data_IF_199687598228
#
_entry.id   IF_199687598228
#
_cell.length_a   1.000
_cell.length_b   1.000
_cell.length_c   1.000
_cell.angle_alpha   90.00
_cell.angle_beta   90.00
_cell.angle_gamma   90.00
#
_symmetry.space_group_name_H-M   'P 1'
#
loop_
_entity.id
_entity.type
_entity.pdbx_description
1 polymer ?
#
# COMPACT_ATOMS: atom_id res chain seq x y z
N UNK A 1 17.47 15.73 27.48
CA UNK A 1 18.56 14.87 26.91
C UNK A 1 18.55 12.93 27.61
N UNK A 2 17.97 13.74 29.10
CA UNK A 2 17.98 12.29 30.60
C UNK A 2 17.35 11.27 30.38
N UNK A 3 15.78 11.78 29.44
CA UNK A 3 14.72 10.62 29.29
C UNK A 3 15.05 9.42 28.93
N UNK A 4 15.81 9.11 27.41
CA UNK A 4 16.08 8.19 26.52
C UNK A 4 16.81 6.95 27.28
N UNK A 5 17.84 7.33 27.60
CA UNK A 5 18.02 6.69 28.45
C UNK A 5 18.02 5.26 29.14
N UNK A 6 16.56 5.69 30.18
CA UNK A 6 15.97 4.79 30.77
C UNK A 6 15.26 3.87 30.73
N UNK A 7 13.95 4.48 28.96
CA UNK A 7 12.91 3.55 28.38
C UNK A 7 13.59 2.80 27.89
N UNK A 8 12.70 1.21 28.12
CA UNK A 8 12.81 0.47 27.11
C UNK A 8 11.96 0.98 25.74
N UNK A 9 12.69 0.75 24.28
CA UNK A 9 11.89 1.43 23.12
C UNK A 9 11.56 -0.39 22.24
N UNK A 10 10.88 0.32 21.27
CA UNK A 10 10.00 -0.90 20.53
C UNK A 10 10.53 -0.12 18.68
N UNK A 11 10.38 -0.43 18.04
CA UNK A 11 10.67 0.05 16.41
C UNK A 11 9.50 -1.19 15.91
N UNK A 12 8.65 -0.25 15.44
CA UNK A 12 7.86 -1.02 13.91
C UNK A 12 8.19 -0.43 12.97
N UNK A 13 8.24 -1.67 11.77
CA UNK A 13 8.17 -1.08 10.13
C UNK A 13 7.01 -1.84 9.58
N UNK A 14 6.82 -1.11 8.71
CA UNK A 14 5.86 -1.22 7.11
C UNK A 14 6.42 -0.92 6.19
N UNK A 15 6.32 -1.91 5.15
CA UNK A 15 7.63 -2.45 4.40
C UNK A 15 6.46 -3.08 3.28
N UNK A 16 6.36 -1.45 2.83
CA UNK A 16 4.85 -1.78 1.46
C UNK A 16 5.59 -1.53 0.06
N UNK A 17 4.95 -1.96 -0.85
CA UNK A 17 4.84 -1.94 -2.06
C UNK A 17 5.80 -0.40 -3.32
N UNK A 18 5.99 0.31 -2.07
CA UNK A 18 6.52 1.50 -2.66
C UNK A 18 7.40 2.26 -1.75
N UNK A 19 7.03 1.81 -0.65
CA UNK A 19 8.12 2.39 0.56
C UNK A 19 7.65 1.71 1.68
N UNK A 20 9.36 1.96 2.67
CA UNK A 20 9.51 1.12 3.52
C UNK A 20 9.27 2.24 4.97
N UNK A 21 8.52 2.33 6.01
CA UNK A 21 8.74 2.98 6.72
C UNK A 21 8.91 2.70 8.24
N UNK A 22 9.33 3.28 9.52
CA UNK A 22 9.88 3.00 10.71
C UNK A 22 9.42 3.95 11.92
N UNK A 23 9.39 3.22 12.70
CA UNK A 23 9.19 4.10 13.56
C UNK A 23 9.23 3.39 15.31
N UNK A 24 9.57 4.78 16.05
CA UNK A 24 10.56 4.40 17.61
C UNK A 24 9.23 4.66 18.31
N UNK A 25 9.44 4.05 19.43
CA UNK A 25 8.45 4.54 20.42
C UNK A 25 8.83 3.84 21.56
N UNK A 26 8.20 4.46 22.90
CA UNK A 26 8.56 3.25 23.96
C UNK A 26 7.69 2.38 24.18
N UNK A 27 8.26 1.33 24.95
CA UNK A 27 7.49 -0.08 24.97
C UNK A 27 6.49 0.04 25.76
N UNK A 28 6.36 1.12 26.68
CA UNK A 28 5.09 1.46 27.52
C UNK A 28 3.90 1.76 26.72
N UNK A 29 2.90 1.80 26.23
CA UNK A 29 1.84 2.04 25.70
C UNK A 29 1.77 3.62 26.16
N UNK A 30 0.96 4.58 25.51
CA UNK A 30 0.56 5.83 25.96
C UNK A 30 1.02 7.30 25.77
N UNK A 31 2.40 6.33 24.87
CA UNK A 31 3.26 8.13 24.81
C UNK A 31 3.36 7.60 22.75
N UNK A 32 3.64 8.95 22.39
CA UNK A 32 3.81 9.10 20.53
C UNK A 32 4.96 8.48 20.25
N UNK A 33 4.58 8.62 18.75
CA UNK A 33 6.20 8.26 18.27
C UNK A 33 7.27 8.88 19.09
N UNK A 34 8.71 8.25 19.00
CA UNK A 34 9.51 8.79 19.25
C UNK A 34 10.70 9.51 18.22
N UNK A 35 10.91 8.77 16.82
CA UNK A 35 11.42 8.78 15.89
C UNK A 35 10.38 8.41 14.53
N UNK A 36 11.11 9.02 13.32
CA UNK A 36 10.04 8.20 12.37
C UNK A 36 10.79 8.32 11.33
N UNK A 37 11.03 7.72 10.44
CA UNK A 37 11.86 7.08 9.51
C UNK A 37 11.48 6.70 7.86
N UNK A 38 11.91 6.95 6.94
CA UNK A 38 11.46 6.12 5.55
C UNK A 38 12.67 5.32 4.81
N UNK A 39 11.94 4.93 4.10
CA UNK A 39 13.28 3.99 2.71
C UNK A 39 12.31 3.65 1.72
N UNK A 40 12.73 3.07 0.50
CA UNK A 40 12.39 2.73 -0.62
C UNK A 40 11.53 1.63 -0.66
N UNK A 41 11.31 0.84 -1.34
CA UNK A 41 10.33 0.02 -1.74
C UNK A 41 10.47 -1.37 -0.55
N UNK A 42 9.77 -1.81 -0.21
CA UNK A 42 9.74 -3.14 0.79
C UNK A 42 9.27 -4.02 0.38
N UNK A 43 8.63 -4.46 -0.60
CA UNK A 43 7.59 -5.51 -1.07
C UNK A 43 8.73 -6.94 -1.28
N UNK A 44 8.99 -7.84 -0.58
CA UNK A 44 9.87 -8.89 -0.53
C UNK A 44 9.78 -10.16 -1.19
N UNK A 45 8.63 -9.95 -2.24
CA UNK A 45 8.72 -10.22 -3.76
C UNK A 45 9.47 -10.19 -4.65
N UNK A 46 9.66 -8.54 -4.95
CA UNK A 46 9.62 -7.72 -5.74
C UNK A 46 10.97 -6.91 -5.73
N UNK A 47 11.87 -6.49 -4.48
CA UNK A 47 12.57 -6.40 -3.97
C UNK A 47 14.02 -6.96 -3.64
N UNK A 48 14.94 -6.86 -4.60
CA UNK A 48 16.06 -7.87 -4.49
C UNK A 48 16.76 -7.56 -3.16
N UNK A 49 17.82 -8.47 -2.32
CA UNK A 49 18.23 -8.78 -1.23
C UNK A 49 18.60 -7.65 -0.47
N UNK A 50 19.60 -7.12 -1.23
CA UNK A 50 20.38 -5.99 -1.38
C UNK A 50 19.90 -4.63 -1.07
N UNK A 51 18.93 -4.58 -1.86
CA UNK A 51 17.74 -3.25 -2.04
C UNK A 51 17.21 -2.85 -1.40
N UNK A 52 16.45 -4.28 -0.23
CA UNK A 52 16.03 -4.37 0.61
C UNK A 52 16.31 -3.70 1.82
N UNK A 53 17.35 -4.37 2.25
CA UNK A 53 18.47 -4.30 3.36
C UNK A 53 18.73 -2.66 3.53
N UNK A 54 19.12 -2.24 2.31
CA UNK A 54 19.36 -0.73 2.10
C UNK A 54 18.66 0.13 2.81
N UNK A 55 17.29 -0.11 1.75
CA UNK A 55 16.11 0.60 2.47
C UNK A 55 15.38 0.54 3.79
N UNK A 56 15.02 -0.68 4.06
CA UNK A 56 15.23 -1.07 6.03
C UNK A 56 16.43 0.04 6.90
N UNK A 57 17.45 -0.65 6.35
CA UNK A 57 18.73 0.51 7.10
C UNK A 57 18.63 1.95 7.33
N UNK A 58 17.58 2.81 5.67
CA UNK A 58 17.96 4.02 5.78
C UNK A 58 16.75 4.03 6.70
N UNK A 59 15.16 3.63 6.65
CA UNK A 59 14.26 4.21 7.61
C UNK A 59 14.84 3.65 8.65
N UNK A 60 15.34 2.69 9.32
CA UNK A 60 15.97 2.89 10.87
C UNK A 60 16.43 3.51 11.43
N UNK A 61 17.80 4.53 10.06
CA UNK A 61 18.58 5.26 10.49
C UNK A 61 18.19 6.69 11.14
N UNK A 62 17.00 6.61 9.70
CA UNK A 62 16.37 8.13 10.31
C UNK A 62 15.25 7.90 11.62
N UNK A 63 14.43 7.08 11.46
CA UNK A 63 13.86 6.53 13.09
C UNK A 63 14.60 6.55 14.32
N UNK A 64 15.40 5.75 14.41
CA UNK A 64 16.28 5.62 15.46
C UNK A 64 17.76 6.18 15.69
N UNK A 65 17.31 7.28 16.57
CA UNK A 65 18.79 8.07 17.03
C UNK A 65 19.98 7.19 17.04
N UNK A 66 21.57 7.34 16.74
CA UNK A 66 22.04 6.44 17.74
C UNK A 66 22.09 6.33 18.94
N UNK A 67 22.04 7.17 19.58
CA UNK A 67 22.35 6.78 21.10
C UNK A 67 20.53 5.90 22.31
N UNK A 68 20.02 6.10 20.87
CA UNK A 68 18.26 5.72 21.24
C UNK A 68 18.92 3.73 21.01
N UNK A 69 19.90 3.45 19.84
CA UNK A 69 19.87 2.29 19.38
C UNK A 69 19.84 0.96 20.49
N UNK A 70 20.70 1.25 21.67
CA UNK A 70 20.80 0.35 22.42
C UNK A 70 20.05 0.22 23.50
N UNK A 71 18.99 0.75 23.63
CA UNK A 71 17.23 0.98 24.40
C UNK A 71 16.33 0.03 23.33
N UNK A 72 16.56 -0.04 22.11
CA UNK A 72 15.60 -0.73 21.85
C UNK A 72 15.65 -2.53 21.71
N UNK A 73 14.76 -2.90 22.62
CA UNK A 73 14.35 -4.68 23.13
C UNK A 73 13.57 -5.41 21.88
N UNK A 74 12.59 -4.49 21.09
CA UNK A 74 11.68 -5.33 20.18
C UNK A 74 11.65 -4.71 18.98
N UNK A 75 11.36 -5.34 17.72
CA UNK A 75 11.29 -4.56 16.56
C UNK A 75 10.30 -5.99 15.68
N UNK A 76 9.08 -5.67 15.07
CA UNK A 76 7.86 -6.08 14.24
C UNK A 76 8.02 -5.47 12.94
N UNK A 77 8.52 -5.89 12.05
CA UNK A 77 8.10 -5.68 10.71
C UNK A 77 6.99 -6.39 9.86
N UNK A 78 6.40 -5.42 9.24
CA UNK A 78 5.17 -6.08 8.47
C UNK A 78 5.33 -5.89 6.98
N UNK A 79 5.73 -6.82 6.46
CA UNK A 79 5.98 -6.66 4.77
C UNK A 79 5.36 -7.08 3.83
N UNK A 80 4.66 -6.42 2.95
CA UNK A 80 4.11 -6.79 1.85
C UNK A 80 4.66 -8.10 0.95
N UNK A 81 4.14 -8.95 0.83
CA UNK A 81 4.83 -10.17 0.27
C UNK A 81 5.38 -11.21 0.84
N UNK A 82 5.40 -10.81 2.48
CA UNK A 82 5.91 -11.26 3.60
C UNK A 82 5.29 -12.17 4.64
N UNK A 83 3.30 -12.37 4.22
CA UNK A 83 2.99 -12.59 5.25
C UNK A 83 2.74 -14.67 5.35
N UNK A 84 3.36 -15.45 6.47
CA UNK A 84 2.91 -16.67 6.93
C UNK A 84 1.80 -17.10 6.91
N UNK A 85 1.50 -18.70 6.06
CA UNK A 85 0.34 -19.12 6.65
C UNK A 85 -0.02 -19.79 5.29
N UNK A 86 0.09 -19.39 3.92
CA UNK A 86 -0.61 -19.42 2.40
C UNK A 86 0.43 -19.76 1.51
N UNK A 87 1.79 -20.96 1.35
CA UNK A 87 2.30 -20.98 0.64
C UNK A 87 3.77 -20.67 0.83
N UNK A 88 4.59 -21.47 0.09
CA UNK A 88 6.18 -21.21 0.69
C UNK A 88 6.50 -20.07 0.96
N UNK A 89 7.12 -19.68 1.97
CA UNK A 89 7.61 -18.64 2.65
C UNK A 89 8.99 -17.80 2.45
N UNK A 90 8.81 -17.87 0.95
CA UNK A 90 9.94 -17.17 0.53
C UNK A 90 10.19 -15.72 0.55
N UNK A 91 9.37 -15.01 0.68
CA UNK A 91 9.18 -13.38 1.01
C UNK A 91 9.36 -13.25 2.76
N UNK A 92 8.87 -14.27 3.42
CA UNK A 92 9.30 -13.94 4.84
C UNK A 92 10.95 -14.66 5.28
N UNK A 93 11.23 -15.62 4.67
CA UNK A 93 12.72 -15.70 4.97
C UNK A 93 13.27 -14.56 4.72
N UNK A 94 13.53 -13.80 3.10
CA UNK A 94 14.06 -13.35 2.76
C UNK A 94 13.64 -11.72 3.81
N UNK A 95 12.58 -11.19 4.03
CA UNK A 95 12.65 -10.14 5.06
C UNK A 95 13.12 -10.22 5.99
N UNK A 96 13.18 -11.53 6.72
CA UNK A 96 13.65 -12.08 8.33
C UNK A 96 14.93 -11.48 7.69
N UNK A 97 15.98 -12.42 7.29
CA UNK A 97 17.32 -12.21 6.85
C UNK A 97 17.48 -10.69 6.71
N UNK A 98 16.87 -9.68 5.93
CA UNK A 98 17.13 -8.46 5.52
C UNK A 98 16.87 -7.90 6.81
N UNK A 99 15.61 -7.94 7.28
CA UNK A 99 15.39 -7.07 8.79
C UNK A 99 16.62 -7.15 9.84
N UNK A 100 17.18 -8.40 9.97
CA UNK A 100 18.10 -8.98 10.79
C UNK A 100 19.95 -8.25 10.00
N UNK A 101 19.95 -8.22 9.12
CA UNK A 101 21.10 -7.54 8.13
C UNK A 101 20.88 -6.07 8.56
N UNK A 102 19.81 -5.65 8.43
CA UNK A 102 19.54 -3.80 8.01
C UNK A 102 19.55 -3.33 9.74
N UNK A 103 19.35 -4.32 10.76
CA UNK A 103 19.68 -4.14 12.46
C UNK A 103 20.58 -4.11 12.91
N UNK A 104 21.20 -4.91 12.68
CA UNK A 104 22.78 -5.56 12.71
C UNK A 104 23.40 -4.25 12.50
N UNK A 105 23.60 -3.90 11.01
CA UNK A 105 24.28 -2.90 10.24
C UNK A 105 24.34 -1.68 11.03
N UNK A 106 22.85 -1.48 11.50
CA UNK A 106 22.50 -0.02 12.54
C UNK A 106 23.25 -0.16 13.84
N UNK A 107 24.32 -1.27 14.28
CA UNK A 107 24.43 -1.39 15.36
C UNK A 107 23.35 -1.84 17.02
N UNK A 108 22.08 -2.05 16.28
CA UNK A 108 20.85 -2.46 17.33
C UNK A 108 21.14 -4.38 17.01
N UNK A 109 20.70 -4.60 18.75
CA UNK A 109 20.99 -6.07 18.52
C UNK A 109 19.42 -6.26 19.65
N UNK A 110 17.91 -6.18 19.01
CA UNK A 110 16.88 -6.03 20.06
C UNK A 110 16.62 -7.63 20.63
N UNK A 111 16.11 -7.57 21.67
CA UNK A 111 15.71 -8.93 22.50
C UNK A 111 14.89 -9.81 21.28
N UNK A 112 13.64 -9.47 21.14
CA UNK A 112 12.62 -9.87 19.90
C UNK A 112 12.73 -9.14 18.81
N UNK A 113 12.91 -10.61 17.67
CA UNK A 113 12.56 -9.74 16.15
C UNK A 113 11.71 -10.54 15.76
N UNK A 114 10.22 -10.14 15.27
CA UNK A 114 9.53 -10.64 14.64
C UNK A 114 9.20 -9.84 13.32
N UNK A 115 8.71 -11.01 12.05
CA UNK A 115 8.23 -10.14 10.60
C UNK A 115 6.73 -10.58 10.39
N UNK A 116 5.84 -10.30 9.79
CA UNK A 116 4.56 -10.71 9.56
C UNK A 116 4.17 -9.78 7.91
N UNK A 117 3.17 -9.93 7.82
CA UNK A 117 2.72 -9.31 6.81
C UNK A 117 2.36 -8.16 6.70
N UNK A 118 1.96 -7.49 5.85
CA UNK A 118 1.25 -5.89 5.91
C UNK A 118 -0.52 -5.99 6.34
N UNK A 119 -0.90 -7.09 5.63
CA UNK A 119 -2.56 -7.21 6.65
C UNK A 119 -1.94 -7.50 8.09
N UNK A 120 -1.85 -7.56 8.83
CA UNK A 120 -1.69 -8.39 10.09
C UNK A 120 -1.18 -6.41 10.78
N UNK A 121 -0.44 -6.17 10.64
CA UNK A 121 0.13 -4.64 10.82
C UNK A 121 -1.00 -3.85 10.63
N UNK A 122 -1.60 -3.99 9.08
CA UNK A 122 -2.70 -3.03 9.12
C UNK A 122 -4.20 -3.18 10.11
N UNK A 123 -3.96 -4.43 10.16
CA UNK A 123 -5.28 -4.78 11.40
C UNK A 123 -5.27 -3.64 12.73
N UNK A 124 -3.73 -4.40 13.22
CA UNK A 124 -3.08 -4.07 14.28
C UNK A 124 -3.33 -2.36 14.93
N UNK A 125 -3.34 -1.64 13.36
CA UNK A 125 -3.41 -0.44 13.54
C UNK A 125 -4.83 0.24 13.88
N UNK A 126 -6.10 -0.71 14.28
CA UNK A 126 -7.15 0.28 14.28
C UNK A 126 -7.03 0.33 16.02
N UNK A 127 -8.23 0.72 16.58
CA UNK A 127 -8.14 1.12 17.73
C UNK A 127 -8.40 -0.28 18.78
N UNK A 128 -7.36 -0.65 19.66
CA UNK A 128 -7.38 -1.45 20.56
C UNK A 128 -6.54 -2.96 19.96
N UNK A 129 -5.69 -2.42 18.88
CA UNK A 129 -5.03 -3.30 18.37
C UNK A 129 -5.79 -4.93 18.01
N UNK A 130 -6.84 -4.74 16.97
CA UNK A 130 -7.37 -6.42 17.35
C UNK A 130 -6.65 -7.75 16.42
N UNK A 131 -6.94 -8.67 17.35
CA UNK A 131 -6.05 -9.89 16.63
C UNK A 131 -6.62 -10.67 15.64
N UNK A 132 -8.38 -10.50 15.40
CA UNK A 132 -9.23 -10.50 14.02
C UNK A 132 -10.20 -9.70 13.55
N UNK A 133 -10.19 -9.44 12.35
CA UNK A 133 -11.10 -8.35 11.52
C UNK A 133 -10.73 -8.89 10.45
N UNK A 134 -10.89 -7.98 9.30
CA UNK A 134 -10.62 -7.51 8.07
C UNK A 134 -9.65 -6.19 7.28
N UNK A 135 -9.11 -6.39 6.62
CA UNK A 135 -8.36 -5.36 5.85
C UNK A 135 -8.42 -5.66 4.36
N UNK A 136 -8.72 -4.24 4.02
CA UNK A 136 -8.63 -4.07 2.63
C UNK A 136 -7.29 -2.92 2.34
N UNK A 137 -6.12 -2.94 1.43
CA UNK A 137 -5.43 -2.25 1.11
C UNK A 137 -5.87 -1.93 -0.48
N UNK A 138 -5.67 -0.70 -0.83
CA UNK A 138 -5.47 -0.35 -1.92
C UNK A 138 -4.25 0.85 -1.95
N UNK A 139 -3.16 0.92 -2.99
CA UNK A 139 -2.56 1.72 -2.88
C UNK A 139 -1.98 1.68 -5.04
N UNK A 140 -0.47 0.72 -5.34
CA UNK A 140 -0.09 0.74 -6.29
C UNK A 140 -0.71 -0.65 -6.48
N UNK A 141 -0.91 -1.63 -5.77
CA UNK A 141 -1.99 -3.05 -5.95
C UNK A 141 -2.78 -3.06 -5.16
N UNK A 142 -3.57 -4.11 -4.94
CA UNK A 142 -4.74 -4.17 -4.23
C UNK A 142 -4.72 -5.67 -3.36
N UNK A 143 -5.26 -5.27 -2.26
CA UNK A 143 -5.45 -6.85 -1.44
C UNK A 143 -6.75 -6.88 -0.62
N UNK A 144 -7.82 -7.67 -0.39
CA UNK A 144 -8.30 -8.05 1.03
C UNK A 144 -7.89 -9.15 1.49
N UNK A 145 -7.96 -9.14 2.80
CA UNK A 145 -7.36 -10.05 4.00
C UNK A 145 -8.23 -10.61 5.06
N UNK A 146 -8.74 -11.52 5.47
CA UNK A 146 -9.08 -11.80 7.31
C UNK A 146 -8.18 -12.22 7.95
N UNK A 147 -8.16 -11.87 8.93
CA UNK A 147 -7.01 -11.72 9.66
C UNK A 147 -7.82 -12.62 11.25
N UNK A 148 -7.20 -13.92 12.33
CA UNK A 148 -7.67 -14.39 12.47
C UNK A 148 -6.50 -14.53 13.59
N UNK A 149 -6.34 -14.76 14.94
CA UNK A 149 -5.61 -14.58 15.79
C UNK A 149 -4.12 -14.17 15.95
N UNK A 150 -4.48 -12.91 14.81
CA UNK A 150 -3.16 -11.81 14.44
C UNK A 150 -2.21 -12.76 13.42
N UNK A 151 -3.19 -13.61 12.67
CA UNK A 151 -2.36 -14.07 11.19
C UNK A 151 -3.70 -14.36 10.09
N UNK A 152 -2.98 -13.81 9.24
CA UNK A 152 -3.31 -14.03 7.72
C UNK A 152 -4.06 -15.51 7.65
N UNK A 153 -5.41 -15.54 7.67
CA UNK A 153 -6.36 -16.65 7.25
C UNK A 153 -7.09 -17.03 6.28
N UNK A 154 -7.01 -15.84 5.18
CA UNK A 154 -7.75 -15.71 4.40
C UNK A 154 -7.45 -14.41 3.14
N UNK A 155 -7.42 -14.77 1.70
CA UNK A 155 -7.20 -13.58 1.07
C UNK A 155 -7.63 -13.64 -0.36
N UNK A 156 -8.40 -12.32 -0.76
CA UNK A 156 -9.17 -12.40 -2.16
C UNK A 156 -8.74 -11.19 -2.90
N UNK A 157 -8.30 -11.71 -4.15
CA UNK A 157 -7.63 -10.98 -4.51
C UNK A 157 -6.36 -10.48 -4.44
N UNK A 158 -5.22 -9.67 -4.72
CA UNK A 158 -4.07 -9.67 -4.47
C UNK A 158 -3.13 -10.42 -5.79
N UNK A 159 -3.56 -10.59 -6.51
CA UNK A 159 -2.54 -11.98 -7.10
C UNK A 159 -1.64 -11.02 -8.51
N UNK A 160 -1.44 -9.50 -8.17
CA UNK A 160 -0.50 -8.91 -8.88
C UNK A 160 -1.29 -8.62 -9.87
N UNK A 161 -0.87 -7.56 -10.32
CA UNK A 161 -1.15 -6.44 -12.02
C UNK A 161 -1.85 -7.17 -13.01
N UNK A 162 -1.12 -8.22 -13.06
CA UNK A 162 -1.58 -9.09 -14.43
C UNK A 162 -2.87 -9.84 -14.28
N UNK A 163 -2.93 -10.63 -13.07
CA UNK A 163 -4.30 -11.63 -12.83
C UNK A 163 -4.97 -11.24 -11.69
N UNK A 164 -4.78 -9.78 -10.85
CA UNK A 164 -5.31 -9.19 -9.93
C UNK A 164 -5.55 -8.26 -9.57
N UNK A 165 -4.78 -7.23 -8.42
CA UNK A 165 -4.98 -5.69 -8.07
C UNK A 165 -6.18 -5.00 -8.61
N UNK A 166 -7.38 -5.73 -8.66
CA UNK A 166 -8.25 -4.85 -9.45
C UNK A 166 -9.14 -3.76 -8.39
N UNK A 167 -9.43 -2.53 -8.91
CA UNK A 167 -9.40 -1.28 -8.42
C UNK A 167 -8.21 -0.43 -7.55
N UNK A 168 -7.45 -1.04 -7.86
CA UNK A 168 -6.01 -0.42 -7.04
C UNK A 168 -5.54 0.55 -7.81
N UNK A 169 -4.46 1.26 -7.64
CA UNK A 169 -3.97 2.57 -8.56
C UNK A 169 -3.49 2.34 -9.91
N UNK A 170 -2.92 1.02 -10.35
CA UNK A 170 -2.58 0.01 -11.18
C UNK A 170 -3.89 -0.19 -12.11
N UNK A 171 -4.62 -0.91 -11.84
CA UNK A 171 -5.87 -0.78 -12.12
C UNK A 171 -6.52 0.29 -13.03
N UNK A 172 -6.50 1.63 -12.48
CA UNK A 172 -7.51 2.97 -12.54
C UNK A 172 -6.40 3.45 -13.51
N UNK A 173 -4.99 3.44 -13.31
CA UNK A 173 -3.95 3.75 -14.45
C UNK A 173 -4.14 3.38 -15.86
N UNK A 174 -4.56 1.29 -15.88
CA UNK A 174 -4.40 1.25 -16.61
C UNK A 174 -5.61 1.28 -17.58
N UNK A 175 -6.74 1.90 -16.97
CA UNK A 175 -7.75 1.77 -17.59
C UNK A 175 -8.08 3.64 -18.19
N UNK A 176 -7.37 4.43 -17.19
CA UNK A 176 -7.38 5.93 -17.84
C UNK A 176 -6.68 5.93 -19.35
N UNK A 177 -5.57 5.30 -19.75
CA UNK A 177 -4.76 4.84 -20.76
C UNK A 177 -5.81 4.02 -21.60
N UNK A 178 -6.54 3.47 -21.48
CA UNK A 178 -7.96 2.25 -22.36
C UNK A 178 -8.72 3.33 -22.49
N UNK A 179 -9.18 4.00 -21.64
CA UNK A 179 -10.00 5.30 -22.36
C UNK A 179 -9.75 6.30 -23.12
N UNK A 180 -7.98 6.75 -22.87
CA UNK A 180 -7.76 7.36 -23.66
C UNK A 180 -7.70 7.28 -25.17
N UNK A 181 -6.71 6.00 -25.25
CA UNK A 181 -6.97 5.40 -26.39
C UNK A 181 -8.46 5.13 -27.29
N UNK A 182 -9.01 4.42 -26.48
CA UNK A 182 -10.80 4.52 -27.11
C UNK A 182 -10.98 5.97 -27.26
N UNK A 183 -11.55 6.81 -26.58
CA UNK A 183 -11.48 8.44 -27.38
C UNK A 183 -10.62 8.78 -28.70
N UNK A 184 -9.55 8.55 -28.80
CA UNK A 184 -8.77 8.57 -30.03
C UNK A 184 -9.60 7.51 -31.26
N UNK A 185 -9.43 6.25 -30.41
CA UNK A 185 -9.92 5.38 -31.87
C UNK A 185 -11.37 5.96 -32.24
N UNK A 186 -12.13 6.94 -31.34
CA UNK A 186 -13.71 6.69 -31.15
C UNK A 186 -14.60 6.09 -31.14
N UNK A 187 -14.20 5.00 -30.26
CA UNK A 187 -14.74 4.15 -29.44
C UNK A 187 -15.32 4.71 -28.59
N UNK A 188 -14.63 5.37 -27.50
CA UNK A 188 -15.25 5.94 -26.20
C UNK A 188 -15.57 7.51 -26.36
N UNK A 189 -16.11 7.52 -25.42
CA UNK A 189 -16.64 9.32 -24.78
C UNK A 189 -15.30 9.90 -25.33
N UNK A 190 -15.20 11.48 -24.94
CA UNK A 190 -14.13 12.23 -25.03
C UNK A 190 -13.92 12.51 -23.47
N UNK A 191 -12.82 12.39 -22.95
CA UNK A 191 -12.25 12.85 -21.87
C UNK A 191 -10.99 13.61 -21.17
N UNK A 192 -11.19 14.10 -20.34
CA UNK A 192 -9.88 14.83 -19.58
C UNK A 192 -8.26 13.60 -19.19
N UNK A 193 -9.11 12.47 -19.65
CA UNK A 193 -7.83 11.41 -19.22
C UNK A 193 -6.76 11.18 -20.26
N UNK A 194 -7.19 11.60 -21.51
CA UNK A 194 -6.70 12.15 -22.78
C UNK A 194 -5.31 12.81 -22.52
N UNK A 195 -5.33 13.81 -22.15
CA UNK A 195 -4.08 15.04 -22.03
C UNK A 195 -3.37 14.80 -20.87
N UNK A 196 -4.39 13.89 -20.13
CA UNK A 196 -3.31 13.54 -18.57
C UNK A 196 -2.25 12.09 -18.94
N UNK A 197 -2.72 11.34 -19.76
CA UNK A 197 -2.01 10.37 -20.42
C UNK A 197 -1.26 10.87 -21.34
N UNK A 198 -1.54 11.90 -21.89
CA UNK A 198 -0.47 11.68 -22.99
C UNK A 198 0.99 13.05 -22.50
N UNK A 199 0.07 13.55 -21.14
CA UNK A 199 1.47 14.62 -20.56
C UNK A 199 2.35 13.87 -19.68
N UNK A 200 1.67 13.04 -19.03
CA UNK A 200 2.37 11.60 -18.40
C UNK A 200 3.29 10.79 -18.81
N UNK A 201 3.32 10.48 -20.64
CA UNK A 201 4.24 9.96 -21.06
C UNK A 201 5.42 11.00 -22.23
N UNK A 202 5.27 11.99 -21.90
CA UNK A 202 5.57 13.22 -22.53
C UNK A 202 5.59 13.66 -24.20
N UNK A 203 4.05 13.11 -24.34
CA UNK A 203 3.42 13.43 -25.77
C UNK A 203 2.67 14.94 -25.77
N UNK A 204 2.98 15.41 -26.94
CA UNK A 204 2.66 16.60 -26.95
C UNK A 204 0.92 16.77 -27.18
N UNK A 205 0.42 17.26 -26.15
CA UNK A 205 -1.29 17.48 -26.00
C UNK A 205 -1.82 18.41 -27.01
N UNK A 206 -1.03 19.20 -27.64
CA UNK A 206 -1.42 20.47 -29.02
C UNK A 206 -1.25 19.18 -30.47
N UNK A 207 -2.71 19.59 -31.11
CA UNK A 207 -2.92 18.91 -31.88
C UNK A 207 -3.15 17.52 -32.56
N UNK A 208 -4.22 17.45 -31.71
CA UNK A 208 -5.54 16.41 -32.27
C UNK A 208 -5.61 16.81 -33.53
N UNK A 209 -5.49 16.55 -34.83
CA UNK A 209 -5.87 17.47 -35.79
C UNK A 209 -7.14 16.39 -36.35
N UNK A 210 -8.05 17.25 -36.44
CA UNK A 210 -9.54 16.34 -36.49
C UNK A 210 -9.37 15.48 -37.57
N UNK A 211 -8.38 14.94 -38.45
CA UNK A 211 -8.56 14.22 -38.97
C UNK A 211 -7.76 12.54 -38.59
N UNK A 212 -8.41 11.42 -39.00
CA UNK A 212 -8.38 10.22 -38.63
C UNK A 212 -6.84 9.28 -38.12
N UNK A 213 -5.85 10.09 -39.13
CA UNK A 213 -4.72 9.89 -39.29
C UNK A 213 -3.79 10.18 -38.28
N UNK A 214 -3.50 11.67 -37.67
CA UNK A 214 -2.86 11.99 -36.87
C UNK A 214 -3.24 11.74 -35.18
N UNK A 215 -4.86 10.80 -35.23
CA UNK A 215 -5.41 10.69 -33.83
C UNK A 215 -4.35 9.28 -33.66
N UNK A 216 -4.27 8.59 -35.07
CA UNK A 216 -3.66 7.19 -34.99
C UNK A 216 -2.42 7.36 -34.22
N UNK A 217 -1.84 8.29 -34.79
CA UNK A 217 -0.16 8.30 -34.72
C UNK A 217 -0.27 8.68 -33.14
N UNK A 218 -0.75 9.54 -32.72
CA UNK A 218 -0.75 9.52 -30.77
C UNK A 218 -0.88 8.39 -30.86
N UNK A 219 -2.18 7.63 -30.80
CA UNK A 219 -2.75 6.32 -30.28
C UNK A 219 -1.08 5.27 -30.32
N UNK A 220 -0.28 5.13 -31.07
CA UNK A 220 0.56 4.14 -31.30
C UNK A 220 1.83 4.97 -30.54
N UNK A 221 2.11 6.54 -30.40
CA UNK A 221 2.77 6.74 -29.38
C UNK A 221 2.45 6.67 -27.77
N UNK A 222 1.34 6.53 -27.88
CA UNK A 222 0.54 5.94 -26.52
C UNK A 222 1.34 4.90 -25.88
N UNK A 223 0.82 3.22 -27.07
CA UNK A 223 1.41 2.54 -26.76
C UNK A 223 2.41 2.07 -26.93
N UNK A 224 3.65 2.81 -27.30
CA UNK A 224 5.02 2.48 -27.69
C UNK A 224 5.68 3.17 -26.23
N UNK A 225 5.53 4.23 -25.70
CA UNK A 225 5.63 5.01 -24.60
C UNK A 225 5.35 3.76 -23.13
N UNK A 226 3.85 3.57 -23.29
CA UNK A 226 3.18 2.51 -22.33
C UNK A 226 4.19 0.96 -22.21
N UNK A 227 4.13 0.48 -23.87
CA UNK A 227 5.39 -1.02 -23.49
C UNK A 227 7.06 -0.46 -23.02
N UNK A 228 7.55 0.56 -23.02
CA UNK A 228 8.56 1.05 -23.18
C UNK A 228 9.05 0.96 -21.56
N UNK A 229 7.91 1.13 -20.59
CA UNK A 229 7.91 1.04 -19.47
C UNK A 229 7.50 -0.10 -18.45
N UNK A 230 7.89 -0.21 -16.86
CA UNK A 230 7.47 -1.38 -16.05
C UNK A 230 5.99 -1.29 -15.74
N UNK A 231 5.21 -2.20 -16.41
CA UNK A 231 3.67 -2.17 -16.28
C UNK A 231 3.37 -1.49 -14.78
N UNK A 232 3.65 -2.04 -13.95
CA UNK A 232 3.57 -0.91 -12.69
C UNK A 232 3.42 0.10 -12.35
N UNK A 233 4.15 1.28 -13.03
CA UNK A 233 4.35 2.77 -13.45
C UNK A 233 2.85 3.00 -13.62
N UNK A 234 1.82 1.98 -14.35
CA UNK A 234 0.73 2.56 -14.45
C UNK A 234 0.01 3.64 -13.48
N UNK A 235 0.23 2.77 -12.30
CA UNK A 235 0.10 3.34 -10.96
C UNK A 235 0.15 4.67 -10.98
N UNK A 236 0.82 5.36 -11.43
CA UNK A 236 1.13 6.46 -11.59
C UNK A 236 0.24 7.74 -12.22
N UNK A 237 -0.86 7.18 -12.60
CA UNK A 237 -1.90 7.69 -13.34
C UNK A 237 -2.91 8.02 -12.37
N UNK A 238 -2.93 6.70 -11.50
CA UNK A 238 -4.17 7.15 -10.44
C UNK A 238 -4.58 8.50 -10.19
N UNK A 239 -3.56 9.03 -9.69
CA UNK A 239 -3.93 10.60 -9.11
C UNK A 239 -4.71 11.71 -10.08
N UNK A 240 -4.26 11.61 -11.72
CA UNK A 240 -4.99 11.95 -13.09
C UNK A 240 -6.54 11.58 -12.73
N UNK A 241 -6.79 10.49 -12.62
CA UNK A 241 -7.67 9.30 -12.65
C UNK A 241 -8.71 10.63 -11.52
N UNK A 242 -8.20 10.58 -10.30
CA UNK A 242 -8.82 11.40 -9.00
C UNK A 242 -8.92 12.91 -9.57
N UNK A 243 -7.57 13.56 -10.12
CA UNK A 243 -8.30 15.46 -10.33
C UNK A 243 -9.18 15.25 -11.87
N UNK A 244 -9.24 14.59 -12.78
CA UNK A 244 -9.96 14.22 -13.89
C UNK A 244 -11.71 14.29 -13.27
N UNK A 245 -11.60 13.45 -12.51
CA UNK A 245 -13.07 12.98 -11.95
C UNK A 245 -13.48 14.10 -10.64
N UNK A 246 -12.73 15.01 -9.81
CA UNK A 246 -13.03 16.06 -9.20
C UNK A 246 -13.47 17.18 -10.51
N UNK A 247 -12.74 17.68 -11.38
CA UNK A 247 -13.11 18.51 -12.88
C UNK A 247 -13.94 18.01 -13.27
N UNK A 248 -15.15 16.88 -13.16
CA UNK A 248 -16.22 16.72 -13.46
C UNK A 248 -16.19 15.56 -14.97
N UNK A 249 -15.09 14.83 -14.88
CA UNK A 249 -14.84 13.77 -15.98
C UNK A 249 -15.89 12.81 -15.77
N UNK A 250 -16.67 12.55 -16.64
CA UNK A 250 -17.86 11.27 -16.22
C UNK A 250 -17.10 9.98 -16.49
N UNK A 251 -16.30 9.80 -17.52
CA UNK A 251 -15.05 8.37 -17.65
C UNK A 251 -14.26 8.20 -16.59
N UNK A 252 -13.73 9.03 -15.87
CA UNK A 252 -12.81 9.25 -14.82
C UNK A 252 -13.68 8.73 -13.92
N UNK A 253 -14.94 9.76 -13.24
CA UNK A 253 -15.76 9.14 -12.43
C UNK A 253 -16.48 7.74 -12.20
N UNK A 254 -16.51 7.16 -13.62
CA UNK A 254 -17.00 5.80 -13.47
C UNK A 254 -15.95 4.76 -13.11
N UNK A 255 -14.82 5.35 -13.68
CA UNK A 255 -13.48 4.47 -13.18
C UNK A 255 -13.37 4.21 -11.76
N UNK A 256 -13.49 5.78 -11.04
CA UNK A 256 -13.72 5.04 -9.44
C UNK A 256 -14.56 4.48 -8.73
N UNK A 257 -15.78 4.61 -9.51
CA UNK A 257 -17.45 3.95 -8.86
C UNK A 257 -16.91 2.35 -9.54
N UNK A 258 -16.40 2.16 -10.49
CA UNK A 258 -15.64 1.01 -10.75
C UNK A 258 -15.04 0.19 -9.56
N UNK A 259 -13.79 0.96 -9.63
CA UNK A 259 -12.67 0.56 -8.55
C UNK A 259 -13.17 0.26 -7.46
N UNK A 260 -14.10 1.13 -7.04
CA UNK A 260 -15.03 0.76 -5.34
C UNK A 260 -15.46 -0.36 -5.85
N UNK A 261 -16.37 -0.63 -6.60
CA UNK A 261 -17.17 -2.11 -6.87
C UNK A 261 -16.45 -2.90 -6.48
N UNK A 262 -15.45 -2.75 -7.49
CA UNK A 262 -14.30 -3.91 -7.40
C UNK A 262 -13.89 -4.47 -6.21
N UNK A 263 -13.25 -3.21 -5.31
CA UNK A 263 -12.96 -3.46 -4.02
C UNK A 263 -13.95 -4.12 -2.84
N UNK A 264 -15.12 -3.78 -3.17
CA UNK A 264 -16.39 -3.75 -2.19
C UNK A 264 -16.48 -5.55 -2.58
N UNK A 265 -16.11 -6.05 -4.13
CA UNK A 265 -16.31 -7.55 -4.20
C UNK A 265 -15.53 -8.39 -3.01
N UNK A 266 -13.93 -7.82 -3.46
CA UNK A 266 -13.35 -8.36 -2.49
C UNK A 266 -13.51 -8.81 -1.37
N UNK A 267 -13.79 -7.37 -0.60
CA UNK A 267 -14.48 -7.50 0.64
C UNK A 267 -15.13 -8.42 1.13
N UNK A 268 -16.32 -8.46 0.57
CA UNK A 268 -17.34 -9.23 0.54
C UNK A 268 -17.21 -10.82 0.33
N UNK A 269 -16.19 -10.82 -0.55
CA UNK A 269 -15.46 -12.51 -0.79
C UNK A 269 -15.49 -13.22 0.50
N UNK A 270 -14.90 -12.47 1.44
CA UNK A 270 -14.28 -12.69 2.79
C UNK A 270 -15.38 -13.04 3.68
N UNK A 271 -16.43 -12.63 3.24
CA UNK A 271 -18.12 -13.09 3.95
C UNK A 271 -17.71 -12.05 5.69
N UNK A 272 -17.57 -10.79 5.39
CA UNK A 272 -17.75 -10.14 6.63
C UNK A 272 -18.99 -10.32 7.51
N UNK A 273 -18.80 -10.01 8.92
CA UNK A 273 -19.97 -9.79 9.98
C UNK A 273 -20.16 -8.42 10.63
N UNK A 274 -21.10 -8.20 10.86
CA UNK A 274 -21.90 -7.30 11.66
C UNK A 274 -20.93 -7.41 12.84
N UNK A 275 -20.12 -5.91 13.01
CA UNK A 275 -19.87 -5.25 13.89
C UNK A 275 -17.87 -5.69 13.84
N UNK A 276 -18.06 -6.40 12.76
CA UNK A 276 -16.68 -6.73 12.46
C UNK A 276 -15.64 -5.64 12.37
N UNK A 277 -14.20 -5.22 12.54
CA UNK A 277 -13.45 -4.04 12.21
C UNK A 277 -12.81 -4.38 10.70
N UNK A 278 -13.81 -3.40 9.88
CA UNK A 278 -12.46 -3.61 8.35
C UNK A 278 -11.41 -2.66 8.21
N UNK A 279 -9.91 -2.92 8.56
CA UNK A 279 -9.40 -1.74 8.26
C UNK A 279 -9.05 -1.63 6.93
N UNK A 280 -9.17 0.00 6.00
CA UNK A 280 -8.82 0.51 5.12
C UNK A 280 -7.46 0.90 5.27
N UNK A 281 -6.51 1.06 4.45
CA UNK A 281 -4.95 1.27 4.14
C UNK A 281 -4.73 1.75 2.99
N UNK A 282 -3.37 2.31 2.52
CA UNK A 282 -3.34 3.01 1.46
C UNK A 282 -3.69 3.95 0.72
N UNK A 283 -3.22 4.43 -0.55
CA UNK A 283 -3.38 5.53 -0.48
C UNK A 283 -4.88 6.05 -1.56
N UNK A 284 -5.58 5.13 -1.85
CA UNK A 284 -6.65 5.28 -2.34
C UNK A 284 -7.96 5.15 -1.11
N UNK A 285 -7.89 4.39 -0.32
CA UNK A 285 -8.39 4.46 0.88
C UNK A 285 -8.30 4.63 2.34
N UNK A 286 -6.92 4.79 2.72
CA UNK A 286 -6.99 5.62 3.74
C UNK A 286 -7.49 6.54 4.52
N UNK A 287 -6.81 7.63 5.28
CA UNK A 287 -7.84 9.00 5.48
C UNK A 287 -7.32 10.22 4.48
N UNK A 288 -8.59 10.62 4.20
CA UNK A 288 -8.92 11.73 2.82
C UNK A 288 -8.64 10.91 1.55
N UNK A 289 -8.25 9.47 1.50
CA UNK A 289 -8.43 8.47 0.37
C UNK A 289 -9.60 8.56 -0.73
N UNK A 290 -9.53 9.16 -1.82
CA UNK A 290 -10.83 9.01 -3.39
C UNK A 290 -11.71 8.20 -3.35
N UNK A 291 -11.68 6.89 -2.92
CA UNK A 291 -12.08 5.50 -2.67
C UNK A 291 -12.88 5.22 -1.33
N UNK A 292 -12.36 5.70 -0.64
CA UNK A 292 -12.46 5.70 0.94
C UNK A 292 -14.29 5.96 1.43
N UNK A 293 -14.91 6.92 0.71
CA UNK A 293 -16.41 7.30 0.93
C UNK A 293 -17.51 6.48 0.23
N UNK A 294 -16.47 6.64 -1.16
CA UNK A 294 -17.72 5.85 -2.19
C UNK A 294 -17.64 4.03 -1.75
N UNK A 295 -16.90 3.39 -1.35
CA UNK A 295 -16.31 2.50 -0.44
C UNK A 295 -17.17 1.70 0.34
N UNK A 296 -16.80 2.69 1.54
CA UNK A 296 -17.78 2.72 2.90
C UNK A 296 -19.37 2.76 2.81
N UNK A 297 -19.32 3.62 1.49
CA UNK A 297 -21.36 3.35 1.27
C UNK A 297 -21.83 2.18 0.82
N UNK A 298 -20.63 1.45 0.07
CA UNK A 298 -21.00 0.20 -0.55
C UNK A 298 -21.03 -1.08 0.44
N UNK A 299 -20.49 -0.81 1.17
CA UNK A 299 -19.76 -1.86 2.39
C UNK A 299 -20.52 -1.68 3.14
N UNK A 300 -21.88 -0.79 3.53
CA UNK A 300 -22.40 -0.10 4.99
C UNK A 300 -23.37 -1.07 5.14
N UNK A 301 -24.31 -1.89 4.58
CA UNK A 301 -25.13 -3.29 4.69
C UNK A 301 -24.60 -4.64 5.01
N UNK A 302 -23.00 -4.63 5.23
CA UNK A 302 -22.94 -5.65 5.47
C UNK A 302 -22.48 -5.18 7.42
N UNK A 303 -22.89 -4.39 7.79
CA UNK A 303 -22.38 -3.78 9.17
C UNK A 303 -20.72 -3.61 9.77
N UNK A 304 -20.33 -3.80 9.15
CA UNK A 304 -18.85 -4.12 9.24
C UNK A 304 -18.68 -2.43 9.92
N UNK A 305 -17.49 -2.32 10.78
CA UNK A 305 -17.11 -1.05 11.79
C UNK A 305 -15.37 -1.08 10.95
N UNK A 306 -15.56 0.26 9.80
CA UNK A 306 -14.41 0.66 9.31
C UNK A 306 -13.51 1.51 9.46
N UNK A 307 -12.30 1.40 9.62
CA UNK A 307 -11.51 1.92 10.46
C UNK A 307 -10.50 2.63 9.24
N UNK A 308 -10.67 3.74 8.63
CA UNK A 308 -9.41 4.18 7.62
C UNK A 308 -8.06 4.34 8.30
N UNK A 309 -6.62 3.95 7.74
CA UNK A 309 -5.30 4.27 9.02
C UNK A 309 -4.43 4.62 7.15
N UNK A 310 -3.55 5.74 7.43
CA UNK A 310 -2.72 6.15 6.78
C UNK A 310 -1.89 4.76 5.98
N UNK A 311 -1.38 3.91 7.04
CA UNK A 311 -0.32 2.89 7.03
C UNK A 311 -0.03 2.02 7.79
N UNK A 312 0.27 0.96 7.78
CA UNK A 312 0.33 -0.50 9.22
C UNK A 312 1.73 0.28 10.29
N UNK A 313 2.19 0.90 10.17
CA UNK A 313 3.41 1.68 11.42
C UNK A 313 3.35 1.73 12.54
N UNK A 314 1.70 2.24 12.71
CA UNK A 314 0.88 2.49 14.13
C UNK A 314 0.79 0.86 15.18
N UNK A 315 0.62 -0.41 13.85
CA UNK A 315 -0.29 -1.04 14.29
C UNK A 315 0.97 -2.36 14.57
N UNK A 316 2.44 -1.70 13.64
CA UNK A 316 3.83 -2.50 13.76
C UNK A 316 4.23 -2.11 15.40
N UNK A 317 4.15 -1.27 15.08
CA UNK A 317 4.47 -0.48 17.07
C UNK A 317 3.88 -1.61 17.78
N UNK A 318 2.30 -1.35 17.92
CA UNK A 318 1.89 -2.29 18.94
C UNK A 318 2.17 -3.89 18.97
N UNK A 319 2.27 -4.33 17.70
CA UNK A 319 2.65 -6.13 17.62
C UNK A 319 4.03 -5.93 18.52
N UNK A 320 4.86 -4.60 18.03
CA UNK A 320 6.63 -4.90 18.87
C UNK A 320 6.33 -4.89 20.30
N UNK A 321 5.38 -4.04 20.94
CA UNK A 321 4.82 -3.67 22.22
C UNK A 321 5.11 -5.41 22.44
N UNK A 322 3.55 -5.64 22.25
CA UNK A 322 3.32 -7.00 22.63
C UNK A 322 4.20 -8.39 22.63
N UNK A 323 5.53 -8.25 21.56
CA UNK A 323 6.79 -9.05 22.26
C UNK A 323 6.98 -8.91 22.96
N UNK A 324 6.93 -9.93 24.40
CA UNK A 324 7.73 -10.29 25.47
C UNK A 324 9.49 -10.88 25.07
N UNK A 325 10.20 -9.82 25.88
CA UNK A 325 11.83 -10.54 25.64
C UNK A 325 11.68 -11.66 26.24
#
# INVERSE_FOLDING_TARGET
MDEIHNRSLVVGIDAGGTRTRAALAGSRGGGGLLGEGSGGPGNALSVGREELTAHLAAALAEAVPEEARGAVRAVYGGFAGASAGLGPERGHELAVSCLRAALAGAGMAPEAVEVGGDTEIALASAPGAPADGLVLIAGTGAVAARVGGGRRVAVADGHGWLLGDDGSGFWLGRQAVRAALAALDGRGRGTALLDAVLAHYGLPPDGLPPDGAAAQDVAEGVVLAAYARPPVELARLSPAVVAAAEGGDAVARGLLDGAAGLLARAVRALRPRAGEPLVLSGGLLGPGGPLLEPLSALLAPTGVRVHPVPHGVAGAVALARALRP
#
